data_IF_955558112580
#
_entry.id   IF_955558112580
#
_cell.length_a   1.000
_cell.length_b   1.000
_cell.length_c   1.000
_cell.angle_alpha   90.00
_cell.angle_beta   90.00
_cell.angle_gamma   90.00
#
_symmetry.space_group_name_H-M   'P 1'
#
loop_
_entity.id
_entity.type
_entity.pdbx_description
1 polymer ?
#
# COMPACT_ATOMS: atom_id res chain seq x y z
N UNK A 1 -32.47 24.51 -22.82
CA UNK A 1 -31.83 25.81 -22.45
C UNK A 1 -31.41 26.12 -20.84
N UNK A 2 -30.53 26.59 -20.56
CA UNK A 2 -29.03 26.60 -20.76
C UNK A 2 -28.14 26.10 -19.58
N UNK A 3 -27.02 25.03 -19.99
CA UNK A 3 -25.94 25.18 -20.59
C UNK A 3 -24.99 26.55 -20.03
N UNK A 4 -23.60 26.22 -19.46
CA UNK A 4 -22.64 27.08 -18.83
C UNK A 4 -22.65 28.33 -18.52
N UNK A 5 -22.37 27.49 -16.97
CA UNK A 5 -21.95 28.79 -16.03
C UNK A 5 -20.57 28.53 -14.84
N UNK A 6 -19.95 27.61 -15.06
CA UNK A 6 -19.06 27.11 -14.54
C UNK A 6 -17.79 27.81 -14.96
N UNK A 7 -17.30 28.08 -16.14
CA UNK A 7 -16.16 28.95 -17.03
C UNK A 7 -16.23 30.34 -16.52
N UNK A 8 -15.54 30.25 -15.07
CA UNK A 8 -14.91 31.65 -15.11
C UNK A 8 -14.67 32.11 -13.60
N UNK A 9 -13.92 31.07 -12.37
CA UNK A 9 -13.28 31.58 -11.23
C UNK A 9 -11.96 31.35 -11.76
N UNK A 10 -10.95 31.15 -12.80
CA UNK A 10 -9.61 31.25 -12.21
C UNK A 10 -8.95 32.00 -12.99
N UNK A 11 -7.77 32.66 -11.92
CA UNK A 11 -6.60 33.42 -12.76
C UNK A 11 -7.58 35.21 -12.01
N UNK A 12 -6.47 35.82 -11.10
CA UNK A 12 -5.12 35.45 -11.54
C UNK A 12 -4.87 37.14 -10.30
N UNK A 13 -3.48 36.54 -9.28
CA UNK A 13 -1.87 37.45 -9.10
C UNK A 13 -0.96 36.33 -9.33
N UNK A 14 -0.13 37.28 -9.39
CA UNK A 14 0.80 36.92 -10.40
C UNK A 14 2.40 38.28 -10.15
N UNK A 15 3.74 37.53 -10.11
CA UNK A 15 4.15 35.99 -10.33
C UNK A 15 5.97 36.19 -9.08
N UNK A 16 6.74 35.58 -9.05
CA UNK A 16 7.90 34.78 -9.42
C UNK A 16 8.17 34.00 -9.70
N UNK A 17 7.99 33.19 -10.84
CA UNK A 17 8.76 32.22 -11.06
C UNK A 17 10.24 31.83 -10.93
N UNK A 18 10.73 30.65 -10.92
CA UNK A 18 11.78 29.72 -11.49
C UNK A 18 11.76 28.56 -11.46
N UNK A 19 11.73 28.59 -12.80
CA UNK A 19 11.84 27.24 -13.66
C UNK A 19 13.40 26.83 -13.36
N UNK A 20 13.98 25.59 -12.86
CA UNK A 20 15.19 24.49 -12.56
C UNK A 20 15.62 24.16 -11.30
N UNK A 21 15.89 22.99 -11.53
CA UNK A 21 16.10 22.24 -10.64
C UNK A 21 16.53 20.76 -11.10
N UNK A 22 16.39 20.00 -12.62
CA UNK A 22 16.90 19.01 -13.03
C UNK A 22 18.32 18.94 -12.92
N UNK A 23 19.23 19.17 -12.26
CA UNK A 23 20.49 19.46 -11.80
C UNK A 23 21.75 19.37 -10.68
N UNK A 24 21.20 17.87 -9.91
CA UNK A 24 21.65 17.68 -8.67
C UNK A 24 21.95 16.15 -8.86
N UNK A 25 21.74 15.62 -9.75
CA UNK A 25 22.24 14.21 -10.06
C UNK A 25 23.87 13.94 -10.75
N UNK A 26 24.25 15.42 -11.31
CA UNK A 26 26.09 15.46 -12.16
C UNK A 26 26.69 15.36 -11.82
N UNK A 27 27.16 15.23 -10.35
CA UNK A 27 28.29 15.49 -9.57
C UNK A 27 28.71 14.47 -8.55
N UNK A 28 28.38 13.61 -8.59
CA UNK A 28 29.12 12.70 -7.62
C UNK A 28 29.33 11.32 -8.37
N UNK A 29 29.13 11.25 -9.64
CA UNK A 29 29.42 10.44 -10.66
C UNK A 29 31.27 10.29 -11.04
N UNK A 30 31.80 10.86 -10.28
CA UNK A 30 33.20 10.98 -10.64
C UNK A 30 34.27 10.87 -9.90
N UNK A 31 35.05 9.36 -9.46
CA UNK A 31 35.30 8.99 -8.31
C UNK A 31 34.43 7.77 -7.59
N UNK A 32 35.14 6.35 -8.17
CA UNK A 32 36.00 6.10 -8.64
C UNK A 32 36.72 4.99 -10.11
N UNK A 33 37.84 5.02 -10.61
CA UNK A 33 37.61 4.34 -11.92
C UNK A 33 39.32 4.27 -11.80
N UNK A 34 39.58 3.03 -11.50
CA UNK A 34 41.00 1.97 -11.18
C UNK A 34 40.42 0.83 -11.55
N UNK A 35 41.49 -0.16 -12.09
CA UNK A 35 42.21 0.35 -13.35
C UNK A 35 42.01 -1.30 -14.41
N UNK A 36 42.66 -0.84 -15.12
CA UNK A 36 43.21 -2.11 -16.68
C UNK A 36 44.26 -2.90 -16.01
N UNK A 37 44.74 -3.77 -16.41
CA UNK A 37 44.27 -5.29 -17.48
C UNK A 37 45.09 -6.61 -17.54
N UNK A 38 45.03 -7.31 -18.29
CA UNK A 38 43.99 -8.44 -19.57
C UNK A 38 44.53 -9.87 -19.58
N UNK A 39 44.15 -10.41 -20.65
CA UNK A 39 44.04 -11.93 -21.14
C UNK A 39 45.44 -12.21 -21.75
N UNK A 40 45.55 -13.40 -21.60
CA UNK A 40 45.56 -14.07 -23.17
C UNK A 40 44.93 -16.34 -21.88
N UNK A 41 45.33 -16.80 -23.04
CA UNK A 41 44.17 -18.18 -23.12
C UNK A 41 44.39 -19.30 -22.85
N UNK A 42 43.34 -20.56 -23.05
CA UNK A 42 42.74 -21.65 -22.46
C UNK A 42 43.61 -22.93 -23.61
N UNK A 43 43.55 -24.26 -23.34
CA UNK A 43 43.73 -25.23 -24.03
C UNK A 43 42.34 -26.36 -23.76
N UNK A 44 41.86 -26.93 -24.84
CA UNK A 44 40.65 -27.76 -25.41
C UNK A 44 40.70 -29.16 -24.25
N UNK A 45 39.16 -29.84 -24.64
CA UNK A 45 39.01 -31.06 -24.35
C UNK A 45 38.67 -31.37 -23.07
N UNK A 46 38.32 -32.30 -22.34
CA UNK A 46 37.65 -33.79 -23.02
C UNK A 46 36.00 -33.71 -22.29
N UNK A 47 34.72 -33.99 -23.61
CA UNK A 47 33.51 -35.02 -23.19
C UNK A 47 33.87 -36.33 -23.51
N UNK A 48 33.62 -37.38 -22.64
CA UNK A 48 32.40 -37.57 -22.56
C UNK A 48 31.75 -38.50 -21.02
N UNK A 49 30.67 -38.15 -20.50
CA UNK A 49 30.22 -39.28 -19.67
C UNK A 49 28.67 -39.00 -19.95
N UNK A 50 28.16 -40.26 -20.26
CA UNK A 50 26.26 -40.25 -20.19
C UNK A 50 26.09 -40.10 -18.48
N UNK A 51 25.54 -39.40 -18.34
CA UNK A 51 24.20 -39.56 -17.15
C UNK A 51 22.62 -39.77 -17.61
N UNK A 52 22.18 -40.72 -17.06
CA UNK A 52 20.48 -41.10 -17.09
C UNK A 52 20.11 -40.41 -15.70
N UNK A 53 19.06 -39.45 -16.68
CA UNK A 53 18.33 -38.91 -16.03
C UNK A 53 17.36 -39.60 -15.36
N UNK A 54 16.73 -39.61 -13.92
CA UNK A 54 15.40 -40.33 -13.52
C UNK A 54 14.46 -39.94 -14.10
N UNK A 55 13.72 -40.51 -14.41
CA UNK A 55 11.90 -40.26 -14.52
C UNK A 55 11.47 -39.48 -13.37
N UNK A 56 11.03 -38.24 -13.97
CA UNK A 56 10.02 -37.76 -13.33
C UNK A 56 8.66 -38.24 -13.01
N UNK A 57 8.13 -37.97 -11.74
CA UNK A 57 6.94 -38.52 -11.26
C UNK A 57 5.86 -37.80 -12.13
N UNK A 58 4.72 -38.89 -12.19
CA UNK A 58 3.45 -38.70 -12.71
C UNK A 58 2.86 -37.42 -12.35
N UNK A 59 2.56 -36.10 -13.29
CA UNK A 59 2.21 -34.99 -12.88
C UNK A 59 0.51 -35.17 -11.84
N UNK A 60 0.34 -35.00 -10.26
CA UNK A 60 -0.61 -35.00 -10.04
C UNK A 60 -2.25 -33.75 -10.61
N UNK A 61 -3.05 -34.58 -10.73
CA UNK A 61 -4.21 -34.04 -11.10
C UNK A 61 -4.52 -32.69 -10.37
N UNK A 62 -4.04 -32.00 -10.26
CA UNK A 62 -4.63 -30.60 -9.34
C UNK A 62 -6.80 -31.19 -9.41
N UNK A 63 -7.11 -30.91 -8.50
CA UNK A 63 -8.87 -30.59 -8.58
C UNK A 63 -8.63 -29.52 -9.27
N UNK A 64 -9.89 -29.43 -10.13
CA UNK A 64 -10.74 -28.71 -11.00
C UNK A 64 -10.91 -27.45 -9.67
N UNK A 65 -10.21 -26.26 -10.63
CA UNK A 65 -10.40 -24.66 -9.65
C UNK A 65 -12.03 -24.60 -9.28
N UNK A 66 -12.37 -24.37 -8.12
CA UNK A 66 -13.53 -23.84 -7.40
C UNK A 66 -14.15 -22.75 -8.75
N UNK A 67 -15.65 -22.46 -9.00
CA UNK A 67 -15.80 -21.41 -9.86
C UNK A 67 -15.24 -20.38 -8.80
N UNK A 68 -14.85 -18.86 -9.33
CA UNK A 68 -14.14 -17.83 -9.01
C UNK A 68 -14.41 -17.36 -8.10
N UNK A 69 -14.15 -16.91 -6.91
CA UNK A 69 -14.39 -16.12 -5.45
C UNK A 69 -14.89 -14.68 -6.48
N UNK A 70 -16.49 -14.14 -6.16
CA UNK A 70 -17.31 -13.42 -6.82
C UNK A 70 -16.12 -11.62 -6.24
N UNK A 71 -14.88 -11.46 -6.16
CA UNK A 71 -13.88 -10.62 -5.81
C UNK A 71 -15.22 -9.30 -6.10
N UNK A 72 -14.76 -8.70 -4.51
CA UNK A 72 -16.11 -7.80 -3.69
C UNK A 72 -15.38 -6.48 -4.20
N UNK A 73 -15.98 -5.27 -4.31
CA UNK A 73 -15.85 -4.14 -4.10
C UNK A 73 -15.39 -3.65 -2.81
N UNK A 74 -14.26 -2.78 -2.64
CA UNK A 74 -13.98 -2.15 -1.08
C UNK A 74 -15.28 -1.33 -0.62
N UNK A 75 -16.12 -2.11 0.83
CA UNK A 75 -16.91 -1.42 0.71
C UNK A 75 -16.77 -0.76 2.36
N UNK A 76 -17.51 0.01 2.88
CA UNK A 76 -17.63 0.92 4.03
C UNK A 76 -18.28 -0.55 5.02
N UNK A 77 -17.56 -0.68 6.70
CA UNK A 77 -18.20 -1.47 7.97
C UNK A 77 -18.88 -0.64 8.69
N UNK A 78 -20.04 -0.88 9.00
CA UNK A 78 -20.62 0.06 9.95
C UNK A 78 -20.80 -1.00 11.27
N UNK A 79 -20.61 -2.35 11.05
CA UNK A 79 -20.82 -3.53 12.26
C UNK A 79 -19.89 -3.55 13.51
N UNK A 80 -20.30 -4.70 14.04
CA UNK A 80 -19.02 -4.33 14.79
C UNK A 80 -17.69 -4.75 14.97
N UNK A 81 -16.41 -4.19 15.72
CA UNK A 81 -14.98 -4.47 15.26
C UNK A 81 -14.75 -5.00 16.21
N UNK A 82 -13.91 -6.27 16.08
CA UNK A 82 -13.15 -7.54 16.79
C UNK A 82 -11.77 -6.73 16.19
N UNK A 83 -10.64 -5.21 16.85
CA UNK A 83 -9.37 -5.02 16.71
C UNK A 83 -8.29 -6.08 17.51
N UNK A 84 -7.69 -6.26 16.10
CA UNK A 84 -6.63 -8.04 16.92
C UNK A 84 -5.36 -7.63 16.11
N UNK A 85 -4.14 -7.74 16.67
CA UNK A 85 -2.76 -7.57 16.61
C UNK A 85 -2.05 -8.81 16.55
N UNK A 86 -2.16 -9.32 15.28
CA UNK A 86 -1.22 -10.69 14.62
C UNK A 86 -0.66 -10.82 13.45
N UNK A 87 0.25 -10.01 13.30
CA UNK A 87 1.10 -9.84 12.11
C UNK A 87 1.95 -11.56 11.94
N UNK A 88 2.36 -11.95 10.67
CA UNK A 88 3.04 -12.85 9.88
C UNK A 88 3.44 -12.88 8.71
N UNK A 89 4.86 -12.91 9.01
CA UNK A 89 5.69 -12.76 7.41
C UNK A 89 4.99 -14.43 6.94
N UNK A 90 3.86 -14.92 6.25
CA UNK A 90 3.09 -15.75 5.35
C UNK A 90 2.42 -15.68 4.69
N UNK A 91 3.49 -14.65 3.65
CA UNK A 91 2.56 -13.80 2.22
C UNK A 91 0.75 -14.01 2.36
N UNK A 92 0.53 -13.28 3.36
CA UNK A 92 -0.77 -13.20 3.52
C UNK A 92 -1.45 -11.87 4.58
N UNK A 93 -2.14 -11.13 4.34
CA UNK A 93 -2.76 -9.85 4.85
C UNK A 93 -3.24 -10.63 6.15
N UNK A 94 -2.98 -9.93 7.21
CA UNK A 94 -3.20 -10.38 8.89
C UNK A 94 -3.49 -8.88 9.63
N UNK A 95 -4.33 -9.04 10.50
CA UNK A 95 -4.37 -7.70 11.41
C UNK A 95 -3.25 -7.28 12.32
N UNK A 96 -2.67 -6.29 12.06
CA UNK A 96 -1.24 -4.99 12.23
C UNK A 96 -0.64 -5.15 11.01
N UNK A 97 -1.24 -5.74 9.81
CA UNK A 97 -0.37 -5.35 8.60
C UNK A 97 -0.91 -3.73 8.03
N UNK A 98 0.09 -3.42 7.63
CA UNK A 98 -0.30 -2.14 6.13
C UNK A 98 -0.08 -3.21 5.00
N UNK A 99 -1.07 -3.08 4.38
CA UNK A 99 -1.30 -3.86 2.56
C UNK A 99 -1.48 -2.59 1.89
N UNK A 100 -1.35 -2.98 0.69
CA UNK A 100 -1.78 -2.05 -0.46
C UNK A 100 -3.54 -2.21 -1.12
N UNK A 101 -4.08 -1.56 -1.29
CA UNK A 101 -5.86 -2.41 -2.11
C UNK A 101 -6.51 -0.34 -2.76
N UNK A 102 -6.98 -0.73 -3.33
CA UNK A 102 -8.09 0.03 -4.46
C UNK A 102 -9.13 0.63 -3.03
N UNK A 103 -9.19 1.61 -2.78
CA UNK A 103 -10.24 2.81 -1.40
C UNK A 103 -10.74 3.37 -2.74
N UNK A 104 -11.67 3.25 -2.48
CA UNK A 104 -12.95 4.31 -3.08
C UNK A 104 -12.90 5.36 -2.21
N UNK A 105 -13.20 6.74 -3.54
CA UNK A 105 -13.19 8.17 -2.31
C UNK A 105 -14.95 8.28 -1.39
N UNK A 106 -14.97 9.36 -1.00
CA UNK A 106 -16.23 9.61 -0.44
C UNK A 106 -17.58 9.51 -1.30
N UNK A 107 -17.14 10.31 -2.40
CA UNK A 107 -18.37 10.91 -3.04
C UNK A 107 -19.76 9.54 -3.59
N UNK A 108 -19.19 8.66 -3.60
CA UNK A 108 -19.66 7.25 -4.11
C UNK A 108 -20.04 7.31 -5.54
N UNK A 109 -18.95 7.82 -6.48
CA UNK A 109 -18.86 7.91 -7.73
C UNK A 109 -17.99 6.60 -8.59
N UNK A 110 -17.41 6.06 -8.09
CA UNK A 110 -16.90 4.73 -7.94
C UNK A 110 -15.03 4.96 -8.69
N UNK A 111 -15.07 6.42 -8.53
CA UNK A 111 -13.31 6.59 -8.44
C UNK A 111 -12.85 6.14 -7.28
N UNK A 112 -11.56 5.92 -6.87
CA UNK A 112 -10.71 5.78 -6.00
C UNK A 112 -9.22 5.83 -6.10
N UNK A 113 -8.59 5.59 -5.04
CA UNK A 113 -7.07 5.08 -5.65
C UNK A 113 -6.45 4.09 -5.02
N UNK A 114 -5.50 3.47 -5.14
CA UNK A 114 -4.51 2.45 -4.20
C UNK A 114 -3.70 3.06 -3.08
N UNK A 115 -4.11 2.49 -2.21
CA UNK A 115 -3.81 3.31 -0.74
C UNK A 115 -3.14 2.38 -0.15
N UNK A 116 -2.17 2.92 1.09
CA UNK A 116 -1.90 1.72 1.94
C UNK A 116 -3.03 1.53 2.83
N UNK A 117 -3.52 0.60 3.29
CA UNK A 117 -4.57 0.47 4.46
C UNK A 117 -3.83 -0.49 5.14
N UNK A 118 -4.44 0.11 6.45
CA UNK A 118 -3.54 -1.23 7.86
C UNK A 118 -5.07 -1.93 8.24
N UNK A 119 -4.90 -3.78 8.18
CA UNK A 119 -5.73 -4.46 8.56
C UNK A 119 -5.53 -4.49 10.17
N UNK A 120 -6.99 -3.84 10.48
CA UNK A 120 -6.95 -3.91 11.96
C UNK A 120 -7.76 -5.43 12.62
N UNK A 121 -8.38 -6.01 11.62
CA UNK A 121 -9.12 -7.17 12.38
C UNK A 121 -10.10 -7.75 10.75
N UNK A 122 -10.52 -9.05 11.09
CA UNK A 122 -11.38 -9.41 10.50
C UNK A 122 -13.08 -9.74 10.56
N UNK A 123 -13.77 -9.93 9.38
CA UNK A 123 -15.55 -9.99 9.42
C UNK A 123 -15.35 -11.15 8.67
N UNK A 124 -15.77 -12.32 8.79
CA UNK A 124 -15.46 -13.81 8.22
C UNK A 124 -14.05 -14.18 7.82
N UNK A 125 -14.80 -13.96 6.30
CA UNK A 125 -12.91 -14.05 5.19
C UNK A 125 -12.53 -12.73 4.99
N UNK A 126 -13.51 -11.61 4.92
CA UNK A 126 -13.06 -10.70 4.58
C UNK A 126 -12.15 -9.76 5.79
N UNK A 127 -11.16 -9.35 5.05
CA UNK A 127 -10.56 -8.38 6.21
C UNK A 127 -11.28 -6.58 6.72
N UNK A 128 -11.38 -6.50 7.87
CA UNK A 128 -11.38 -4.53 7.89
C UNK A 128 -10.15 -4.19 8.11
N UNK A 129 -10.22 -2.95 7.62
CA UNK A 129 -9.12 -2.04 7.56
C UNK A 129 -9.30 -0.53 7.64
N UNK A 130 -8.52 0.24 8.04
CA UNK A 130 -8.06 1.51 8.16
C UNK A 130 -7.34 2.36 6.81
N UNK A 131 -8.15 3.16 6.35
CA UNK A 131 -6.86 3.93 4.77
C UNK A 131 -5.55 5.05 5.64
N UNK A 132 -5.06 4.54 4.92
CA UNK A 132 -3.47 4.97 4.89
C UNK A 132 -3.89 6.46 4.45
N UNK A 133 -2.88 7.61 5.10
CA UNK A 133 -2.21 8.65 4.05
C UNK A 133 -0.98 9.10 4.79
N UNK A 134 -0.58 9.89 3.79
CA UNK A 134 0.51 10.80 3.93
C UNK A 134 0.65 12.26 3.49
N UNK A 135 -0.80 12.76 3.49
CA UNK A 135 -0.79 13.98 4.10
C UNK A 135 -0.44 14.19 5.20
N UNK A 136 0.41 15.56 5.94
CA UNK A 136 -0.09 15.68 7.43
C UNK A 136 -1.64 16.58 7.04
N UNK A 137 -2.23 16.09 8.41
CA UNK A 137 -3.72 16.82 8.62
C UNK A 137 -3.34 17.45 10.21
N UNK A 138 -2.01 17.82 10.81
CA UNK A 138 -2.00 18.51 12.00
C UNK A 138 -3.00 20.05 11.88
N UNK A 139 -2.68 20.35 10.69
CA UNK A 139 -2.80 21.87 10.31
C UNK A 139 -4.49 22.30 10.23
N UNK A 140 -4.67 20.99 9.76
CA UNK A 140 -6.36 20.86 9.07
C UNK A 140 -7.41 19.87 10.22
N UNK A 141 -6.79 19.78 11.34
CA UNK A 141 -7.54 18.56 11.74
C UNK A 141 -8.56 19.07 12.47
N UNK A 142 -8.55 19.98 12.79
CA UNK A 142 -10.10 20.77 13.59
C UNK A 142 -11.21 20.94 12.03
N UNK A 143 -10.84 21.17 11.30
CA UNK A 143 -11.61 21.33 9.62
C UNK A 143 -11.98 19.77 9.38
N UNK A 144 -11.36 18.87 9.55
CA UNK A 144 -11.46 17.55 9.44
C UNK A 144 -12.54 17.32 10.46
N UNK A 145 -12.09 17.59 11.50
CA UNK A 145 -12.92 17.15 12.98
C UNK A 145 -14.35 17.50 12.99
N UNK A 146 -14.69 18.73 12.11
CA UNK A 146 -15.77 19.50 11.95
C UNK A 146 -16.52 18.48 10.56
N UNK A 147 -15.70 17.36 9.85
CA UNK A 147 -16.26 16.58 8.74
C UNK A 147 -16.43 15.42 9.13
N UNK A 148 -16.15 15.15 10.66
CA UNK A 148 -15.74 13.74 10.96
C UNK A 148 -15.29 13.01 10.63
N UNK A 149 -14.09 13.47 10.16
CA UNK A 149 -12.92 12.74 9.78
C UNK A 149 -11.72 13.27 11.33
N UNK A 150 -11.01 11.75 11.56
CA UNK A 150 -10.53 11.45 12.02
C UNK A 150 -8.76 10.34 12.16
N UNK A 151 -7.86 11.22 12.05
CA UNK A 151 -6.13 10.66 11.98
C UNK A 151 -5.48 10.37 13.15
N UNK A 152 -4.91 9.56 13.25
CA UNK A 152 -3.85 9.39 13.85
C UNK A 152 -2.65 8.68 13.42
N UNK A 153 -1.48 9.77 13.77
CA UNK A 153 -0.23 9.21 13.53
C UNK A 153 0.60 7.54 13.51
N UNK A 154 0.44 7.06 12.36
CA UNK A 154 1.56 5.99 12.06
C UNK A 154 3.07 5.80 12.00
N UNK A 155 3.31 7.05 11.81
CA UNK A 155 4.58 7.17 11.64
C UNK A 155 5.17 6.69 10.35
N UNK A 156 6.76 6.23 10.27
CA UNK A 156 7.29 5.84 8.65
C UNK A 156 7.01 4.04 8.63
N UNK A 157 7.58 3.50 7.64
CA UNK A 157 7.98 2.33 7.87
C UNK A 157 7.69 1.71 6.04
N UNK A 158 7.76 0.57 6.08
CA UNK A 158 8.41 -0.08 4.77
C UNK A 158 6.83 -0.01 3.88
N UNK A 159 5.68 0.12 4.05
CA UNK A 159 4.59 0.16 2.88
C UNK A 159 4.97 1.36 1.84
N UNK A 160 5.78 2.60 2.16
CA UNK A 160 6.23 3.65 1.66
C UNK A 160 7.42 3.55 1.58
N UNK A 161 8.11 3.54 0.21
CA UNK A 161 9.19 3.67 -0.20
C UNK A 161 9.95 4.66 -0.24
N UNK A 162 9.10 5.89 0.23
CA UNK A 162 10.01 7.53 0.56
C UNK A 162 10.19 7.51 1.53
N UNK A 163 9.09 6.60 2.49
CA UNK A 163 9.92 6.61 4.19
C UNK A 163 9.05 7.81 5.00
N UNK A 164 7.89 7.96 4.31
CA UNK A 164 7.20 9.35 4.71
C UNK A 164 6.54 9.66 5.70
N UNK A 165 5.95 9.93 6.55
CA UNK A 165 5.13 9.65 7.73
C UNK A 165 3.87 9.99 7.21
N UNK A 166 2.93 8.97 8.10
CA UNK A 166 1.79 8.57 7.61
C UNK A 166 0.88 8.68 8.75
N UNK A 167 -0.23 8.76 8.29
CA UNK A 167 -1.50 8.74 9.16
C UNK A 167 -2.82 7.86 8.87
N UNK A 168 -3.21 7.21 9.42
CA UNK A 168 -4.46 6.80 9.24
C UNK A 168 -6.03 7.00 10.13
N UNK A 169 -6.49 7.09 8.93
CA UNK A 169 -8.32 7.47 9.68
C UNK A 169 -8.82 6.30 10.01
N UNK A 170 -9.30 7.13 11.23
CA UNK A 170 -10.25 6.16 12.10
C UNK A 170 -11.36 5.95 12.25
N UNK A 171 -12.62 7.26 11.73
CA UNK A 171 -13.78 6.98 12.08
C UNK A 171 -14.20 6.11 10.30
N UNK A 172 -13.40 5.65 9.52
CA UNK A 172 -13.88 5.14 8.12
C UNK A 172 -13.41 3.56 7.94
N UNK A 173 -13.90 2.58 8.39
CA UNK A 173 -13.61 1.27 8.25
C UNK A 173 -13.88 0.46 7.14
N UNK A 174 -13.14 0.44 6.26
CA UNK A 174 -13.58 -0.53 4.95
C UNK A 174 -13.18 -2.15 4.92
N UNK A 175 -14.03 -2.67 4.38
CA UNK A 175 -14.34 -4.42 3.79
C UNK A 175 -13.62 -4.24 3.01
N UNK A 176 -12.73 -5.33 3.18
CA UNK A 176 -11.94 -5.73 1.65
C UNK A 176 -11.49 -7.32 1.79
N UNK A 177 -12.12 -7.99 0.12
CA UNK A 177 -11.34 -9.04 -0.14
C UNK A 177 -10.12 -9.39 -0.07
N UNK A 178 -9.95 -10.14 0.76
CA UNK A 178 -8.24 -10.58 0.58
C UNK A 178 -7.91 -11.04 -0.46
N UNK A 179 -8.50 -11.34 -1.51
CA UNK A 179 -8.22 -11.71 -3.41
C UNK A 179 -8.12 -10.37 -3.81
N UNK A 180 -8.29 -8.97 -3.19
CA UNK A 180 -8.35 -7.45 -4.09
C UNK A 180 -7.00 -6.68 -3.37
N UNK A 181 -6.38 -7.22 -2.11
CA UNK A 181 -5.08 -6.66 -2.03
C UNK A 181 -3.88 -7.02 -2.95
N UNK A 182 -3.35 -6.17 -3.62
CA UNK A 182 -2.77 -5.65 -4.67
C UNK A 182 -1.08 -6.07 -4.38
N UNK A 183 -0.51 -5.91 -2.77
CA UNK A 183 0.38 -5.96 -2.76
C UNK A 183 0.69 -6.01 -0.95
N UNK A 184 1.27 -6.66 -0.47
CA UNK A 184 1.45 -7.38 1.19
C UNK A 184 2.51 -5.75 1.70
N UNK A 185 2.31 -5.45 2.51
CA UNK A 185 3.41 -4.42 3.18
C UNK A 185 3.92 -4.75 4.48
N UNK A 186 3.94 -4.13 5.42
CA UNK A 186 4.72 -4.55 6.99
C UNK A 186 3.80 -4.34 7.54
N UNK A 187 3.79 -5.23 8.83
CA UNK A 187 3.61 -4.96 10.58
C UNK A 187 4.08 -3.67 10.49
N UNK A 188 2.68 -3.00 11.38
CA UNK A 188 2.49 -1.84 12.36
C UNK A 188 3.02 -2.39 13.82
N UNK A 189 4.12 -1.54 13.96
CA UNK A 189 4.41 -0.91 15.34
C UNK A 189 3.03 -1.60 16.34
N UNK A 190 3.92 -2.34 17.45
CA UNK A 190 2.79 -2.95 18.26
C UNK A 190 1.80 -1.40 19.06
N UNK A 191 2.94 -0.52 19.71
CA UNK A 191 2.51 -0.23 20.56
C UNK A 191 1.49 1.48 19.59
N UNK A 192 1.92 1.70 18.40
CA UNK A 192 1.05 2.70 17.23
C UNK A 192 -0.24 1.79 16.90
N UNK A 193 -0.60 0.27 16.50
CA UNK A 193 -1.45 -0.23 16.55
C UNK A 193 -2.11 0.03 17.65
N UNK A 194 -2.22 -0.74 18.84
CA UNK A 194 -2.53 -0.34 20.13
C UNK A 194 -2.78 1.42 20.78
N UNK A 195 -2.61 2.30 20.10
CA UNK A 195 -2.50 4.06 19.99
C UNK A 195 -4.17 3.92 19.04
N UNK A 196 -3.80 3.20 17.70
CA UNK A 196 -4.24 3.61 16.89
C UNK A 196 -6.30 2.31 17.02
N UNK A 197 -5.93 1.47 17.28
CA UNK A 197 -6.89 0.87 18.45
C UNK A 197 -8.08 1.60 19.14
N UNK A 198 -7.66 2.27 20.23
CA UNK A 198 -8.01 3.07 20.96
C UNK A 198 -8.96 3.98 20.59
N UNK A 199 -8.22 4.71 19.81
CA UNK A 199 -8.80 5.70 19.22
C UNK A 199 -10.03 5.13 18.64
N UNK A 200 -10.00 4.11 17.47
CA UNK A 200 -11.03 3.65 17.02
C UNK A 200 -12.25 2.78 17.92
N UNK A 201 -12.19 2.62 19.10
CA UNK A 201 -12.75 2.77 20.48
C UNK A 201 -13.30 3.72 21.09
N UNK A 202 -12.63 4.62 20.80
CA UNK A 202 -13.28 6.01 21.14
C UNK A 202 -14.06 6.87 20.30
N UNK A 203 -14.26 6.34 18.67
CA UNK A 203 -14.75 7.01 17.99
C UNK A 203 -16.53 6.02 18.05
N UNK A 204 -16.43 5.02 18.22
CA UNK A 204 -17.19 3.71 17.90
C UNK A 204 -17.88 3.24 19.00
N UNK A 205 -17.78 3.28 20.53
CA UNK A 205 -17.98 3.05 21.15
C UNK A 205 -19.05 3.71 22.07
#
# INVERSE_FOLDING_TARGET
MASSAWRRVLGRLVDVAVRQGSEELARRSRRDRSATAPRPPAPRRSAPARSTAPAAPPRATLPPAGPPRRRGPVTEHTGPLRLEYRPHDDDRPDPGEVVWAWVPFEEDDGRGKDRPVLVVGRDGDALLGLMLSSKDHDLDADDEARQGRHWVDVGTGAWDRQGRPSEVRVDRVLRIDPADVRREGAALDRARFDEVAAEVHRRRG
#
